data_IF_570431114674
#
_entry.id   IF_570431114674
#
_cell.length_a   1.000
_cell.length_b   1.000
_cell.length_c   1.000
_cell.angle_alpha   90.00
_cell.angle_beta   90.00
_cell.angle_gamma   90.00
#
_symmetry.space_group_name_H-M   'P 1'
#
loop_
_entity.id
_entity.type
_entity.pdbx_description
1 polymer ?
#
# COMPACT_ATOMS: atom_id res chain seq x y z
N UNK A 1 5.66 63.08 0.87
CA UNK A 1 5.51 63.10 -0.62
C UNK A 1 5.27 61.05 -0.12
N UNK A 2 4.02 60.54 -1.17
CA UNK A 2 2.77 61.22 -1.48
C UNK A 2 1.90 60.21 -1.98
N UNK A 3 0.58 59.16 -1.36
CA UNK A 3 -0.20 59.74 -2.11
C UNK A 3 -0.55 58.86 -3.27
N UNK A 4 -1.43 57.94 -3.68
CA UNK A 4 -2.56 57.71 -4.43
C UNK A 4 -2.57 56.08 -4.66
N UNK A 5 -3.74 56.31 -4.15
CA UNK A 5 -4.93 54.50 -4.62
C UNK A 5 -6.22 55.18 -5.13
N UNK A 6 -6.68 53.99 -6.01
CA UNK A 6 -7.79 54.66 -6.80
C UNK A 6 -9.02 53.08 -6.69
N UNK A 7 -9.43 53.08 -5.73
CA UNK A 7 -10.67 52.15 -6.38
C UNK A 7 -11.64 52.55 -7.08
N UNK A 8 -12.13 51.45 -8.02
CA UNK A 8 -13.74 52.41 -9.33
C UNK A 8 -14.31 51.57 -8.66
N UNK A 9 -15.50 52.04 -7.94
CA UNK A 9 -16.93 51.65 -8.22
C UNK A 9 -17.65 52.49 -9.47
N UNK A 10 -18.43 51.65 -9.80
CA UNK A 10 -19.64 52.15 -10.69
C UNK A 10 -20.53 50.74 -11.08
N UNK A 11 -22.01 51.22 -9.89
CA UNK A 11 -23.66 50.71 -10.11
C UNK A 11 -24.14 51.43 -11.25
N UNK A 12 -25.52 51.37 -11.08
CA UNK A 12 -26.31 50.40 -11.89
C UNK A 12 -27.29 51.02 -12.85
N UNK A 13 -28.16 50.17 -13.15
CA UNK A 13 -29.92 50.71 -13.91
C UNK A 13 -30.46 49.51 -14.20
N UNK A 14 -31.29 49.16 -13.75
CA UNK A 14 -32.89 49.07 -14.09
C UNK A 14 -33.62 48.56 -15.37
N UNK A 15 -34.13 47.76 -15.19
CA UNK A 15 -35.77 47.73 -15.08
C UNK A 15 -36.53 47.62 -16.13
N UNK A 16 -37.54 46.03 -16.48
CA UNK A 16 -38.25 45.80 -15.93
C UNK A 16 -39.35 44.70 -16.11
N UNK A 17 -40.01 44.01 -15.50
CA UNK A 17 -41.13 43.38 -15.95
C UNK A 17 -41.29 41.74 -17.03
N UNK A 18 -42.01 40.76 -16.91
CA UNK A 18 -42.89 40.27 -15.47
C UNK A 18 -43.89 38.67 -16.14
N UNK A 19 -44.33 38.25 -15.57
CA UNK A 19 -45.52 37.33 -16.17
C UNK A 19 -45.49 35.94 -15.89
N UNK A 20 -45.23 35.11 -14.97
CA UNK A 20 -46.11 34.32 -14.95
C UNK A 20 -46.05 32.77 -16.40
N UNK A 21 -45.69 31.70 -15.92
CA UNK A 21 -46.49 30.79 -16.17
C UNK A 21 -46.11 29.09 -15.49
N UNK A 22 -46.83 28.28 -14.50
CA UNK A 22 -46.64 27.10 -14.27
C UNK A 22 -46.36 26.07 -15.34
N UNK A 23 -45.78 25.19 -15.28
CA UNK A 23 -46.28 23.81 -15.48
C UNK A 23 -45.29 22.53 -15.03
N UNK A 24 -45.10 21.77 -14.07
CA UNK A 24 -44.80 20.52 -14.01
C UNK A 24 -44.17 19.84 -15.28
N UNK A 25 -43.30 19.13 -14.93
CA UNK A 25 -42.98 17.88 -15.49
C UNK A 25 -41.70 17.43 -14.81
N UNK A 26 -42.20 16.09 -13.79
CA UNK A 26 -41.15 15.15 -13.20
C UNK A 26 -40.25 14.50 -13.83
N UNK A 27 -39.13 13.77 -12.83
CA UNK A 27 -37.77 12.53 -13.54
C UNK A 27 -37.10 13.23 -14.34
N UNK A 28 -35.71 13.59 -13.82
CA UNK A 28 -34.94 12.20 -13.40
C UNK A 28 -34.08 12.83 -12.08
N UNK A 29 -34.21 10.78 -11.48
CA UNK A 29 -33.63 10.78 -10.11
C UNK A 29 -32.33 9.65 -11.19
N UNK A 30 -31.17 9.92 -10.06
CA UNK A 30 -29.87 9.15 -10.58
C UNK A 30 -28.90 10.19 -10.88
N UNK A 31 -27.77 10.95 -9.85
CA UNK A 31 -26.54 10.55 -10.14
C UNK A 31 -26.27 10.62 -8.18
N UNK A 32 -26.95 9.60 -7.55
CA UNK A 32 -25.99 9.24 -6.49
C UNK A 32 -25.01 7.86 -6.92
N UNK A 33 -24.04 8.34 -7.62
CA UNK A 33 -23.74 6.97 -7.98
C UNK A 33 -22.43 6.42 -7.03
N UNK A 34 -22.88 5.85 -6.19
CA UNK A 34 -21.60 4.95 -5.23
C UNK A 34 -21.46 5.81 -4.34
N UNK A 35 -21.84 5.50 -3.40
CA UNK A 35 -21.30 5.09 -1.73
C UNK A 35 -20.45 4.21 -2.52
N UNK A 36 -18.96 4.67 -1.79
CA UNK A 36 -17.80 4.26 -1.74
C UNK A 36 -18.07 2.44 -1.30
N UNK A 37 -17.87 1.19 -2.39
CA UNK A 37 -17.73 0.40 -2.14
C UNK A 37 -16.53 -0.19 -0.96
N UNK A 38 -16.62 0.19 0.44
CA UNK A 38 -16.17 -0.24 1.77
C UNK A 38 -16.08 -1.65 1.37
N UNK A 39 -15.11 -2.50 0.66
CA UNK A 39 -14.38 -4.16 1.12
C UNK A 39 -14.59 -4.11 2.35
N UNK A 40 -15.74 -4.73 2.96
CA UNK A 40 -15.87 -5.03 4.42
C UNK A 40 -15.34 -6.10 4.82
N UNK A 41 -13.97 -6.34 5.35
CA UNK A 41 -13.81 -7.52 5.78
C UNK A 41 -14.82 -8.22 6.63
N UNK A 42 -14.59 -9.64 6.36
CA UNK A 42 -15.44 -10.75 6.82
C UNK A 42 -14.72 -11.50 7.24
N UNK A 43 -14.53 -11.73 8.63
CA UNK A 43 -13.81 -12.94 8.91
C UNK A 43 -14.59 -14.00 9.10
N UNK A 44 -13.14 -15.45 8.75
CA UNK A 44 -13.93 -17.08 8.23
C UNK A 44 -13.40 -17.46 9.24
N UNK A 45 -12.10 -17.42 10.08
CA UNK A 45 -11.21 -18.05 10.49
C UNK A 45 -10.26 -17.30 10.90
N UNK A 46 -9.81 -18.29 11.78
CA UNK A 46 -8.29 -18.09 12.36
C UNK A 46 -6.72 -19.22 12.07
N UNK A 47 -6.26 -18.83 11.97
CA UNK A 47 -4.47 -19.83 11.78
C UNK A 47 -4.65 -20.63 13.79
N UNK A 48 -4.78 -22.12 13.24
CA UNK A 48 -4.16 -22.41 14.81
C UNK A 48 -2.78 -22.94 14.48
N UNK A 49 -1.91 -22.17 15.76
CA UNK A 49 -0.71 -22.51 15.45
C UNK A 49 -0.30 -23.56 17.01
N UNK A 50 0.68 -24.21 16.60
CA UNK A 50 1.25 -25.61 17.23
C UNK A 50 2.31 -25.04 18.26
N UNK A 51 3.44 -24.01 18.00
CA UNK A 51 4.18 -23.61 18.97
C UNK A 51 4.50 -22.42 18.51
N UNK A 52 4.50 -21.58 17.43
CA UNK A 52 4.74 -20.17 17.07
C UNK A 52 3.66 -19.35 18.36
N UNK A 53 4.09 -18.77 19.17
CA UNK A 53 3.40 -17.61 20.29
C UNK A 53 3.84 -16.27 20.02
N UNK A 54 4.09 -15.93 19.11
CA UNK A 54 4.58 -14.17 18.67
C UNK A 54 3.53 -13.78 17.33
N UNK A 55 2.92 -14.66 16.75
CA UNK A 55 1.88 -13.64 16.04
C UNK A 55 0.65 -14.44 15.85
N UNK A 56 -0.71 -13.67 15.56
CA UNK A 56 -1.64 -14.29 14.98
C UNK A 56 -2.12 -14.32 13.49
N UNK A 57 -2.79 -15.19 12.96
CA UNK A 57 -3.06 -15.09 11.22
C UNK A 57 -4.67 -15.38 11.50
N UNK A 58 -5.81 -14.10 11.40
CA UNK A 58 -6.91 -13.91 10.95
C UNK A 58 -7.12 -14.23 9.57
N UNK A 59 -8.28 -14.85 8.86
CA UNK A 59 -8.48 -14.99 7.42
C UNK A 59 -9.76 -14.34 7.49
N UNK A 60 -10.06 -13.63 6.00
CA UNK A 60 -11.16 -13.59 6.14
C UNK A 60 -11.77 -13.85 4.66
N UNK A 61 -12.78 -13.39 4.13
CA UNK A 61 -13.41 -13.93 2.31
C UNK A 61 -12.55 -13.59 1.52
N UNK A 62 -12.48 -13.78 0.29
CA UNK A 62 -11.91 -13.47 -0.87
C UNK A 62 -10.44 -13.27 -0.82
N UNK A 63 -9.41 -13.91 0.29
CA UNK A 63 -8.09 -14.54 0.47
C UNK A 63 -7.70 -13.70 1.38
N UNK A 64 -7.94 -12.35 1.65
CA UNK A 64 -7.21 -11.77 2.50
C UNK A 64 -7.12 -12.37 4.25
N UNK A 65 -6.09 -11.65 4.60
CA UNK A 65 -5.35 -11.99 5.74
C UNK A 65 -4.65 -11.00 6.69
N UNK A 66 -4.84 -10.94 7.91
CA UNK A 66 -4.39 -10.19 8.53
C UNK A 66 -3.66 -10.83 9.42
N UNK A 67 -2.47 -10.78 9.57
CA UNK A 67 -1.56 -10.94 10.35
C UNK A 67 -1.00 -10.04 11.51
N UNK A 68 -0.77 -10.00 13.02
CA UNK A 68 -0.93 -9.30 14.28
C UNK A 68 0.59 -10.04 14.72
N UNK A 69 1.52 -9.35 15.31
CA UNK A 69 2.67 -9.66 16.04
C UNK A 69 2.14 -9.54 17.36
N UNK A 70 2.48 -10.28 18.49
CA UNK A 70 1.67 -10.45 19.49
C UNK A 70 2.94 -9.50 20.74
N UNK A 71 4.13 -9.45 20.26
CA UNK A 71 4.72 -8.51 21.03
C UNK A 71 4.80 -7.00 20.98
N UNK A 72 4.22 -6.69 20.08
CA UNK A 72 3.90 -5.18 19.74
C UNK A 72 3.02 -4.98 19.21
N UNK A 73 1.56 -5.68 19.13
CA UNK A 73 0.22 -5.41 18.53
C UNK A 73 0.36 -5.08 16.49
N UNK A 74 1.49 -4.98 16.20
CA UNK A 74 1.68 -4.49 14.72
C UNK A 74 0.99 -5.29 13.72
N UNK A 75 -0.11 -4.93 12.75
CA UNK A 75 -0.81 -5.45 11.71
C UNK A 75 -0.47 -5.21 10.57
N UNK A 76 -0.54 -6.30 10.02
CA UNK A 76 -0.17 -6.57 8.80
C UNK A 76 -1.76 -7.13 7.63
N UNK A 77 -2.20 -6.51 6.79
CA UNK A 77 -3.03 -7.02 5.92
C UNK A 77 -2.82 -7.49 4.35
N UNK A 78 -2.32 -8.55 4.58
CA UNK A 78 -1.72 -9.60 3.15
C UNK A 78 -3.07 -9.11 2.23
N UNK A 79 -3.48 -8.15 1.07
CA UNK A 79 -4.23 -7.83 0.39
C UNK A 79 -4.11 -9.07 -1.23
N UNK A 80 -4.90 -10.10 -1.76
CA UNK A 80 -4.70 -10.58 -2.10
C UNK A 80 -3.97 -10.30 -3.47
N UNK A 81 -3.81 -10.86 -4.83
CA UNK A 81 -3.26 -10.31 -6.02
C UNK A 81 -4.67 -10.01 -6.78
N UNK A 82 -4.99 -8.88 -7.53
CA UNK A 82 -5.94 -8.28 -8.18
C UNK A 82 -7.10 -7.90 -7.28
N UNK A 83 -7.11 -8.29 -5.85
CA UNK A 83 -7.98 -7.43 -4.65
C UNK A 83 -7.65 -5.80 -4.23
N UNK A 84 -8.71 -5.09 -4.41
CA UNK A 84 -8.70 -3.87 -3.93
C UNK A 84 -8.04 -3.79 -2.28
N UNK A 85 -7.65 -3.09 -1.76
CA UNK A 85 -7.00 -2.14 -0.72
C UNK A 85 -8.68 -1.93 -0.02
N UNK A 86 -8.82 -2.53 0.87
CA UNK A 86 -10.28 -2.13 1.78
C UNK A 86 -9.59 -0.62 2.52
N UNK A 87 -11.57 -0.53 2.82
CA UNK A 87 -11.39 1.31 2.92
C UNK A 87 -11.59 0.93 4.44
N UNK A 88 -11.37 2.54 5.35
CA UNK A 88 -11.25 2.64 6.36
C UNK A 88 -10.70 1.84 7.48
N UNK A 89 -9.44 1.28 6.81
CA UNK A 89 -8.64 0.83 7.88
C UNK A 89 -7.67 1.56 9.02
N UNK A 90 -7.52 0.88 10.15
CA UNK A 90 -7.15 1.85 10.74
C UNK A 90 -5.06 2.20 10.54
N UNK A 91 -4.73 3.74 10.82
CA UNK A 91 -3.93 4.09 10.39
C UNK A 91 -2.29 3.42 10.61
N UNK A 92 -2.87 2.49 11.87
CA UNK A 92 -1.40 1.59 12.47
C UNK A 92 -1.74 0.07 11.14
N UNK A 93 -2.20 -0.20 10.34
CA UNK A 93 -2.29 -1.35 9.61
C UNK A 93 -1.29 -1.17 8.41
N UNK A 94 -0.60 -1.77 8.42
CA UNK A 94 0.63 -2.00 7.00
C UNK A 94 0.09 -2.43 5.94
N UNK A 95 -0.41 -2.71 5.05
CA UNK A 95 -0.82 -2.93 3.70
C UNK A 95 0.34 -3.80 3.08
N UNK A 96 0.42 -5.29 2.50
CA UNK A 96 0.90 -5.89 1.62
C UNK A 96 0.32 -6.27 0.86
N UNK A 97 0.58 -6.02 -0.54
CA UNK A 97 -0.21 -6.39 -1.90
C UNK A 97 0.72 -7.70 -2.34
N UNK A 98 -0.13 -8.88 -2.18
CA UNK A 98 0.38 -9.95 -3.11
C UNK A 98 0.23 -10.19 -4.97
N UNK A 99 0.98 -10.83 -5.18
CA UNK A 99 2.40 -11.25 -5.10
C UNK A 99 3.73 -9.89 -4.35
N UNK A 100 3.68 -10.54 -2.95
CA UNK A 100 5.44 -9.45 -2.46
C UNK A 100 6.24 -10.07 -3.05
N UNK A 101 7.51 -9.03 -4.21
CA UNK A 101 8.38 -8.84 -4.88
C UNK A 101 9.42 -7.86 -4.39
N UNK A 102 10.66 -7.74 -4.45
CA UNK A 102 11.52 -6.40 -4.52
C UNK A 102 11.90 -6.31 -2.90
N UNK A 103 11.59 -7.42 -2.33
CA UNK A 103 12.24 -7.23 -1.40
C UNK A 103 13.72 -7.09 -0.90
N UNK A 104 14.00 -5.93 -0.21
CA UNK A 104 15.25 -5.60 0.18
C UNK A 104 15.61 -6.05 1.72
N UNK A 105 16.59 -7.06 1.39
CA UNK A 105 16.89 -8.00 2.42
C UNK A 105 18.36 -7.76 2.99
N UNK A 106 18.56 -7.05 4.29
CA UNK A 106 19.80 -6.54 5.00
C UNK A 106 20.02 -7.61 5.97
N UNK A 107 19.00 -8.40 6.56
CA UNK A 107 19.66 -9.43 7.64
C UNK A 107 19.94 -10.62 6.92
N UNK A 108 21.18 -10.86 7.00
CA UNK A 108 21.85 -12.21 6.12
C UNK A 108 21.44 -13.19 6.68
N UNK A 109 21.54 -13.34 7.73
CA UNK A 109 20.57 -14.76 8.95
C UNK A 109 19.05 -14.77 8.32
N UNK A 110 18.86 -13.98 7.66
CA UNK A 110 17.12 -14.22 7.41
C UNK A 110 17.21 -15.09 6.05
N UNK A 111 18.08 -14.86 5.12
CA UNK A 111 18.25 -15.39 3.74
C UNK A 111 17.97 -17.26 3.22
N UNK A 112 18.33 -17.88 4.68
CA UNK A 112 18.92 -19.19 4.81
C UNK A 112 17.19 -19.33 4.63
N UNK A 113 16.33 -19.01 5.56
CA UNK A 113 14.32 -19.23 5.58
C UNK A 113 14.29 -18.67 4.16
N UNK A 114 14.33 -17.31 3.35
CA UNK A 114 14.20 -17.85 2.23
C UNK A 114 14.29 -19.06 1.26
N UNK A 115 15.80 -19.37 1.45
CA UNK A 115 16.53 -20.40 0.55
C UNK A 115 15.54 -21.68 0.84
N UNK A 116 15.38 -22.01 2.36
CA UNK A 116 14.55 -23.11 2.46
C UNK A 116 12.89 -22.84 2.09
N UNK A 117 12.66 -22.04 1.78
CA UNK A 117 11.35 -21.58 1.20
C UNK A 117 10.95 -21.53 -0.34
N UNK A 118 12.12 -22.15 -1.03
CA UNK A 118 12.05 -21.66 -2.16
C UNK A 118 11.84 -19.77 -2.87
N UNK A 119 12.06 -19.45 -2.12
CA UNK A 119 11.42 -17.93 -2.11
C UNK A 119 12.57 -17.42 -2.26
N UNK A 120 13.61 -17.01 -2.71
CA UNK A 120 14.81 -16.67 -2.93
C UNK A 120 14.61 -15.53 -4.09
N UNK A 121 13.67 -15.41 -5.04
CA UNK A 121 13.46 -14.75 -6.33
C UNK A 121 12.40 -14.06 -6.18
N UNK A 122 12.30 -14.22 -4.36
CA UNK A 122 11.30 -12.68 -4.17
C UNK A 122 12.21 -11.13 -3.55
N UNK A 123 13.49 -11.65 -3.61
CA UNK A 123 14.49 -10.65 -2.88
C UNK A 123 15.40 -9.88 -4.22
N UNK A 124 14.48 -8.82 -4.21
CA UNK A 124 15.77 -7.87 -5.59
C UNK A 124 17.06 -7.29 -4.91
N UNK A 125 16.84 -7.20 -4.23
CA UNK A 125 18.19 -6.43 -3.52
C UNK A 125 18.97 -7.03 -2.01
N UNK A 126 19.85 -6.91 -1.95
CA UNK A 126 20.74 -7.40 -0.85
C UNK A 126 21.68 -6.52 -0.15
N UNK A 127 21.23 -7.00 1.22
CA UNK A 127 22.05 -5.76 1.86
C UNK A 127 24.25 -6.64 2.10
N UNK A 128 23.93 -7.57 1.54
CA UNK A 128 25.78 -8.47 1.34
C UNK A 128 25.90 -8.36 0.04
N UNK A 129 27.21 -7.92 -0.53
CA UNK A 129 27.93 -8.51 -1.81
C UNK A 129 27.93 -9.89 -2.18
N UNK A 130 28.06 -10.83 -3.64
CA UNK A 130 27.74 -11.56 -3.99
C UNK A 130 28.67 -12.66 -3.40
N UNK A 131 30.22 -11.89 -3.42
CA UNK A 131 31.19 -12.50 -2.91
C UNK A 131 31.59 -12.91 -1.74
N UNK A 132 30.11 -11.85 -0.83
CA UNK A 132 30.42 -12.48 0.48
C UNK A 132 28.78 -13.73 1.08
N UNK A 133 28.16 -13.70 0.31
CA UNK A 133 27.74 -14.71 0.46
C UNK A 133 27.63 -15.96 0.76
N UNK A 134 27.05 -16.96 1.80
CA UNK A 134 27.84 -18.62 1.59
C UNK A 134 26.73 -19.65 1.49
N UNK A 135 25.56 -18.81 1.29
CA UNK A 135 24.28 -19.75 0.22
C UNK A 135 24.17 -19.12 -1.22
N UNK A 136 24.43 -20.67 -2.00
CA UNK A 136 24.56 -21.04 -2.96
C UNK A 136 23.62 -19.95 -4.26
N UNK A 137 22.48 -20.39 -3.62
CA UNK A 137 21.12 -19.72 -4.52
C UNK A 137 21.43 -17.93 -4.24
N UNK A 138 21.58 -17.45 -3.13
CA UNK A 138 21.82 -16.04 -2.84
C UNK A 138 23.03 -15.38 -4.11
N UNK A 139 24.70 -16.17 -4.19
CA UNK A 139 25.46 -16.23 -5.26
C UNK A 139 24.35 -16.45 -6.89
N UNK A 140 24.18 -17.28 -6.80
CA UNK A 140 23.40 -17.79 -8.40
C UNK A 140 22.29 -16.31 -8.90
N UNK A 141 21.43 -16.26 -8.01
CA UNK A 141 20.64 -14.87 -8.18
C UNK A 141 21.50 -13.66 -8.79
N UNK A 142 22.56 -13.49 -7.80
CA UNK A 142 23.69 -12.19 -7.34
C UNK A 142 24.22 -11.96 -9.42
N UNK A 143 24.48 -13.38 -9.41
CA UNK A 143 25.29 -13.60 -10.70
C UNK A 143 24.58 -13.55 -12.12
N UNK A 144 23.33 -14.06 -11.97
CA UNK A 144 22.26 -13.78 -13.04
C UNK A 144 21.77 -12.60 -13.25
N UNK A 145 21.85 -11.45 -12.03
CA UNK A 145 21.65 -9.77 -12.12
C UNK A 145 20.07 -10.04 -11.68
N UNK A 146 19.02 -11.11 -11.00
CA UNK A 146 18.11 -11.37 -10.31
C UNK A 146 17.88 -10.68 -9.07
N UNK A 147 18.84 -10.35 -8.43
CA UNK A 147 19.19 -9.82 -6.96
C UNK A 147 20.78 -9.09 -7.21
N UNK A 148 20.26 -7.88 -6.76
CA UNK A 148 21.25 -6.74 -7.14
C UNK A 148 21.77 -5.88 -5.31
N UNK A 149 23.11 -5.80 -4.91
CA UNK A 149 23.81 -5.35 -4.18
C UNK A 149 23.30 -3.48 -3.82
N UNK A 150 22.13 -3.08 -2.86
CA UNK A 150 21.76 -1.63 -2.55
C UNK A 150 22.10 -1.23 -1.03
N UNK A 151 23.50 -1.57 -0.86
CA UNK A 151 24.16 -0.85 0.34
C UNK A 151 24.16 -1.98 1.52
N UNK A 152 24.34 -1.09 2.38
CA UNK A 152 24.19 -2.33 3.96
C UNK A 152 23.18 -1.63 4.78
N UNK A 153 22.62 -1.97 6.10
CA UNK A 153 21.63 -1.63 7.13
C UNK A 153 22.13 -0.22 7.40
N UNK A 154 23.65 0.20 7.58
CA UNK A 154 23.51 1.75 7.88
C UNK A 154 24.19 2.37 6.69
N UNK A 155 23.42 2.11 5.52
CA UNK A 155 24.22 2.81 4.99
C UNK A 155 23.33 2.14 3.17
N UNK A 156 22.86 2.68 2.90
CA UNK A 156 21.29 1.79 1.95
C UNK A 156 21.29 2.68 0.86
N UNK A 157 21.66 2.17 -0.77
CA UNK A 157 21.09 2.90 -1.68
C UNK A 157 20.05 3.34 -2.16
N UNK A 158 19.59 4.76 -1.49
CA UNK A 158 18.23 4.88 -1.55
C UNK A 158 17.78 5.35 -2.40
N UNK A 159 18.59 5.78 -3.65
CA UNK A 159 18.61 6.24 -5.12
C UNK A 159 18.23 4.67 -5.98
N UNK A 160 19.05 3.88 -5.81
CA UNK A 160 19.02 2.55 -6.27
C UNK A 160 17.20 1.40 -6.18
N UNK A 161 17.22 1.43 -4.59
CA UNK A 161 16.18 1.06 -3.86
C UNK A 161 14.87 1.71 -4.58
N UNK A 162 14.63 3.24 -4.77
CA UNK A 162 13.48 3.62 -5.64
C UNK A 162 13.54 3.29 -6.38
N UNK A 163 14.52 3.71 -7.45
CA UNK A 163 14.47 3.83 -9.27
C UNK A 163 13.55 2.13 -9.39
N UNK A 164 14.22 1.30 -8.27
CA UNK A 164 14.16 -0.41 -9.22
C UNK A 164 13.24 -1.62 -8.71
N UNK A 165 12.57 -0.44 -6.94
CA UNK A 165 11.53 -0.82 -6.31
C UNK A 165 10.33 -1.35 -6.39
#
# INVERSE_FOLDING_TARGET
MGLLGLSGCGSPSSASMDTSAEATSEITQAAETTQEERTKLVKTGSMELQYAENFTVDYYEDGYKMLTTVPDSQRYLLVPEGQPVPQGLDEDVSILQEPLQNIYLVASGAMDMFASLDAVDQIRFSGQKQENWYIQTAKDAMAAGDMIYAGKYSKPDYELLVSEG
#
